data_IF_781014294618
#
_entry.id   IF_781014294618
#
_cell.length_a   1.000
_cell.length_b   1.000
_cell.length_c   1.000
_cell.angle_alpha   90.00
_cell.angle_beta   90.00
_cell.angle_gamma   90.00
#
_symmetry.space_group_name_H-M   'P 1'
#
loop_
_entity.id
_entity.type
_entity.pdbx_description
1 polymer ?
#
# COMPACT_ATOMS: atom_id res chain seq x y z
N UNK A 1 16.94 -1.32 12.85
CA UNK A 1 15.79 -2.04 13.67
C UNK A 1 14.77 -2.16 13.02
N UNK A 2 13.67 -3.39 12.55
CA UNK A 2 12.58 -2.67 11.99
C UNK A 2 11.99 -2.31 13.03
N UNK A 3 11.33 -0.86 12.68
CA UNK A 3 10.35 0.17 13.64
C UNK A 3 9.14 -0.40 13.40
N UNK A 4 8.58 -0.78 14.83
CA UNK A 4 6.73 -0.83 14.63
C UNK A 4 6.55 0.35 13.83
N UNK A 5 5.70 0.14 12.80
CA UNK A 5 4.80 1.61 12.47
C UNK A 5 3.61 1.43 13.14
N UNK A 6 2.83 2.38 13.58
CA UNK A 6 1.75 2.03 13.67
C UNK A 6 0.49 2.76 12.29
N UNK A 7 -0.32 2.06 12.27
CA UNK A 7 -1.60 2.97 11.68
C UNK A 7 -2.30 3.76 12.28
N UNK A 8 -2.12 4.65 11.60
CA UNK A 8 -2.71 6.14 12.20
C UNK A 8 -4.30 6.23 12.59
N UNK A 9 -4.95 6.12 13.87
CA UNK A 9 -6.54 6.10 13.92
C UNK A 9 -7.21 6.47 12.90
N UNK A 10 -6.96 7.70 12.29
CA UNK A 10 -7.69 8.49 11.33
C UNK A 10 -7.19 7.85 9.99
N UNK A 11 -7.08 6.59 9.44
CA UNK A 11 -6.81 5.65 8.73
C UNK A 11 -8.39 5.02 8.12
N UNK A 12 -9.07 4.96 9.23
CA UNK A 12 -10.29 4.14 9.22
C UNK A 12 -11.25 5.56 8.36
N UNK A 13 -11.26 6.69 9.08
CA UNK A 13 -12.30 7.94 8.74
C UNK A 13 -11.74 8.65 7.28
N UNK A 14 -10.56 8.07 6.68
CA UNK A 14 -10.05 9.02 5.46
C UNK A 14 -11.04 8.52 4.50
N UNK A 15 -11.57 9.45 3.52
CA UNK A 15 -12.59 9.18 2.31
C UNK A 15 -11.85 8.09 1.02
N UNK A 16 -10.56 8.91 0.93
CA UNK A 16 -9.81 7.78 0.05
C UNK A 16 -9.82 6.73 0.23
N UNK A 17 -9.55 6.31 1.35
CA UNK A 17 -9.41 4.57 1.80
C UNK A 17 -10.61 4.17 1.74
N UNK A 18 -11.70 5.07 2.04
CA UNK A 18 -12.97 4.59 1.96
C UNK A 18 -13.21 4.20 0.71
N UNK A 19 -12.58 4.76 -0.30
CA UNK A 19 -13.26 4.15 -1.58
C UNK A 19 -12.26 2.47 -2.44
N UNK A 20 -11.56 2.68 -1.42
CA UNK A 20 -10.65 1.04 -1.59
C UNK A 20 -11.50 -0.02 -1.51
N UNK A 21 -11.50 -1.14 -1.84
CA UNK A 21 -11.59 -2.53 -1.82
C UNK A 21 -10.86 -3.39 -0.31
N UNK A 22 -11.04 -4.21 0.36
CA UNK A 22 -10.30 -4.91 1.78
C UNK A 22 -9.30 -5.08 1.24
N UNK A 23 -9.01 -5.27 -0.23
CA UNK A 23 -7.27 -6.40 -0.16
C UNK A 23 -6.79 -4.85 -0.76
N UNK A 24 -7.10 -4.26 -1.21
CA UNK A 24 -6.21 -3.08 -1.51
C UNK A 24 -6.04 -1.86 0.09
N UNK A 25 -7.41 -1.89 0.76
CA UNK A 25 -7.02 -1.53 2.26
C UNK A 25 -5.64 -2.24 2.61
N UNK A 26 -5.66 -4.05 2.70
CA UNK A 26 -4.62 -4.65 3.19
C UNK A 26 -3.14 -4.18 2.85
N UNK A 27 -3.34 -4.22 0.81
CA UNK A 27 -1.71 -3.90 0.54
C UNK A 27 -1.58 -2.52 0.63
N UNK A 28 -2.29 -1.31 1.35
CA UNK A 28 -1.90 -0.10 1.95
C UNK A 28 -0.96 -0.55 3.21
N UNK A 29 -1.79 -1.27 4.02
CA UNK A 29 -1.49 -1.48 5.57
C UNK A 29 -0.04 -2.73 5.48
N UNK A 30 0.03 -3.33 4.53
CA UNK A 30 1.25 -3.88 4.23
C UNK A 30 2.19 -2.67 3.73
N UNK A 31 2.23 -1.91 2.83
CA UNK A 31 3.19 -1.14 2.42
C UNK A 31 3.16 -0.09 3.52
N UNK A 32 2.44 0.51 4.45
CA UNK A 32 2.83 0.99 5.87
C UNK A 32 3.60 0.49 6.47
N UNK A 33 3.36 -0.99 6.40
CA UNK A 33 4.45 -1.47 7.84
C UNK A 33 5.80 -1.83 7.07
N UNK A 34 6.14 -1.92 5.97
CA UNK A 34 7.52 -1.89 5.16
C UNK A 34 7.80 -1.03 4.88
N UNK A 35 7.60 -0.19 4.65
CA UNK A 35 8.79 1.33 4.20
C UNK A 35 9.49 1.86 4.76
N UNK A 36 10.64 2.26 4.32
CA UNK A 36 11.66 2.83 5.33
C UNK A 36 11.43 4.33 5.74
N UNK A 37 12.23 4.85 6.92
CA UNK A 37 12.07 5.83 7.50
C UNK A 37 11.54 7.43 6.90
N UNK A 38 11.90 7.34 5.42
CA UNK A 38 11.51 8.19 4.41
C UNK A 38 10.40 7.65 3.40
N UNK A 39 9.60 6.78 3.68
CA UNK A 39 8.32 6.29 3.70
C UNK A 39 8.50 5.69 2.11
N UNK A 40 9.94 5.15 1.69
CA UNK A 40 10.04 4.56 0.58
C UNK A 40 9.87 2.80 0.47
N UNK A 41 9.56 2.38 -0.24
CA UNK A 41 9.44 0.75 -0.56
C UNK A 41 9.53 0.42 -1.81
N UNK A 42 9.77 -0.98 -2.39
CA UNK A 42 10.34 -1.73 -3.23
C UNK A 42 8.41 -1.77 -4.24
N UNK A 43 7.79 -1.01 -5.00
CA UNK A 43 7.03 -1.44 -5.48
C UNK A 43 6.61 -2.39 -6.57
N UNK A 44 7.76 -3.58 -6.50
CA UNK A 44 7.38 -4.83 -7.54
C UNK A 44 6.59 -5.37 -7.00
N UNK A 45 5.26 -6.09 -7.98
CA UNK A 45 4.35 -6.74 -7.75
C UNK A 45 4.93 -7.96 -7.32
N UNK A 46 5.81 -8.85 -7.50
CA UNK A 46 6.79 -10.02 -6.88
C UNK A 46 7.10 -9.71 -5.21
N UNK A 47 7.81 -8.51 -5.28
CA UNK A 47 8.32 -8.21 -3.67
C UNK A 47 6.52 -7.63 -2.95
N UNK A 48 5.86 -6.94 -3.43
CA UNK A 48 4.37 -7.06 -2.78
C UNK A 48 3.44 -8.40 -2.46
N UNK A 49 3.73 -9.00 -3.16
CA UNK A 49 2.94 -10.42 -3.29
C UNK A 49 3.85 -11.05 -2.32
N UNK A 50 5.46 -11.34 -2.29
CA UNK A 50 6.54 -12.29 -1.49
C UNK A 50 6.15 -11.26 0.39
N UNK A 51 6.38 -9.98 0.72
CA UNK A 51 5.78 -9.25 1.75
C UNK A 51 5.00 -8.89 2.17
N UNK A 52 3.52 -9.04 1.59
CA UNK A 52 2.21 -8.47 2.03
C UNK A 52 1.30 -9.99 2.25
N UNK A 53 1.29 -10.32 0.77
CA UNK A 53 0.35 -11.62 0.47
C UNK A 53 0.87 -13.34 0.35
N UNK A 54 2.18 -13.44 1.36
CA UNK A 54 2.74 -14.22 1.13
C UNK A 54 2.20 -15.63 0.97
N UNK A 55 1.15 -16.23 1.55
CA UNK A 55 0.72 -17.14 1.88
C UNK A 55 -1.29 -17.40 1.27
N UNK A 56 -1.30 -16.38 0.41
CA UNK A 56 -2.55 -15.82 -0.05
C UNK A 56 -2.62 -16.49 -1.60
N UNK A 57 -2.23 -18.23 -1.83
CA UNK A 57 -2.27 -18.52 -3.12
C UNK A 57 -3.13 -18.31 -3.47
N UNK A 58 -4.52 -18.09 -3.61
CA UNK A 58 -5.12 -17.18 -4.64
C UNK A 58 -5.29 -15.94 -5.07
N UNK A 59 -3.73 -15.15 -5.01
CA UNK A 59 -3.11 -14.16 -5.68
C UNK A 59 -2.04 -14.26 -6.20
N UNK A 60 -1.75 -14.27 -7.36
CA UNK A 60 -0.46 -13.97 -8.15
C UNK A 60 -0.14 -12.29 -8.27
N UNK A 61 1.42 -12.37 -8.74
CA UNK A 61 2.15 -11.16 -9.06
C UNK A 61 1.03 -10.17 -9.50
N UNK A 62 0.22 -10.72 -10.79
CA UNK A 62 -0.36 -9.94 -11.77
C UNK A 62 -1.67 -9.85 -10.89
N UNK A 63 -2.10 -10.19 -10.08
CA UNK A 63 -3.65 -9.62 -9.41
C UNK A 63 -2.69 -8.49 -8.55
N UNK A 64 -1.51 -8.80 -7.63
CA UNK A 64 -1.26 -7.46 -6.67
C UNK A 64 -0.90 -6.89 -7.61
N UNK A 65 -0.37 -6.42 -8.68
CA UNK A 65 -0.23 -5.64 -9.92
C UNK A 65 -1.43 -4.41 -10.17
N UNK A 66 -2.50 -5.17 -10.50
CA UNK A 66 -3.73 -4.41 -10.72
C UNK A 66 -4.13 -3.68 -9.17
N UNK A 67 -4.02 -4.57 -7.99
CA UNK A 67 -4.54 -3.80 -7.12
C UNK A 67 -3.44 -2.42 -6.54
N UNK A 68 -2.31 -2.77 -6.57
CA UNK A 68 -1.29 -1.66 -6.68
C UNK A 68 -1.84 -0.57 -7.51
N UNK A 69 -2.18 -0.51 -9.22
CA UNK A 69 -2.37 0.27 -9.80
C UNK A 69 -3.66 1.28 -9.79
N UNK A 70 -4.80 0.32 -8.92
CA UNK A 70 -5.84 0.65 -8.45
C UNK A 70 -6.11 1.51 -7.87
N UNK A 71 -5.07 1.27 -6.60
CA UNK A 71 -4.72 2.25 -5.45
C UNK A 71 -4.16 3.61 -5.91
N UNK A 72 -2.84 3.02 -6.77
CA UNK A 72 -2.58 4.58 -7.33
C UNK A 72 -3.62 5.74 -8.04
N UNK A 73 -4.47 4.91 -9.27
CA UNK A 73 -5.92 5.38 -9.83
C UNK A 73 -6.77 6.14 -8.50
N UNK A 74 -7.13 5.47 -7.60
CA UNK A 74 -7.93 6.12 -7.05
C UNK A 74 -7.90 6.77 -5.75
N UNK A 75 -6.48 6.50 -5.28
CA UNK A 75 -5.44 7.68 -4.28
C UNK A 75 -4.88 8.65 -5.08
N UNK A 76 -5.45 10.05 -5.37
CA UNK A 76 -4.69 11.45 -6.02
C UNK A 76 -3.22 10.70 -5.71
N UNK A 77 -1.97 11.03 -6.18
CA UNK A 77 -1.16 11.24 -6.38
C UNK A 77 -0.87 12.73 -5.27
N UNK A 78 -0.05 12.71 -4.21
CA UNK A 78 0.28 13.66 -3.70
C UNK A 78 0.66 14.75 -4.97
N UNK A 79 -0.23 15.97 -4.92
CA UNK A 79 0.54 16.91 -6.34
C UNK A 79 2.14 17.23 -6.18
N UNK A 80 2.50 16.89 -7.75
CA UNK A 80 3.98 16.98 -7.55
C UNK A 80 4.56 18.20 -7.33
N UNK A 81 3.69 19.22 -6.66
CA UNK A 81 3.84 20.89 -6.76
C UNK A 81 4.16 21.86 -4.89
N UNK A 82 4.44 20.67 -4.23
CA UNK A 82 5.30 20.41 -3.02
C UNK A 82 6.73 21.19 -3.04
N UNK A 83 7.60 22.07 -2.62
CA UNK A 83 8.80 22.58 -3.37
C UNK A 83 9.88 22.37 -2.38
N UNK A 84 9.90 21.04 -1.65
CA UNK A 84 10.96 20.11 -1.14
C UNK A 84 11.29 19.11 -1.75
#
# INVERSE_FOLDING_TARGET
MPRRRMVDPLFWDDHYIATLTRDERILVLGCTGNADDEGRLKAHPAYLKASIFMYDDDLDASDVEKLRDSCLTKMKPWPNTHPY
#
